data_IF_454061252126
#
_entry.id   IF_454061252126
#
_cell.length_a   1.000
_cell.length_b   1.000
_cell.length_c   1.000
_cell.angle_alpha   90.00
_cell.angle_beta   90.00
_cell.angle_gamma   90.00
#
_symmetry.space_group_name_H-M   'P 1'
#
loop_
_entity.id
_entity.type
_entity.pdbx_description
1 polymer ?
#
# COMPACT_ATOMS: atom_id res chain seq x y z
N UNK A 1 -58.65 8.74 -14.69
CA UNK A 1 -58.53 7.88 -13.80
C UNK A 1 -57.62 6.94 -14.99
N UNK A 2 -57.54 6.38 -15.91
CA UNK A 2 -57.12 5.65 -16.90
C UNK A 2 -55.58 6.55 -17.14
N UNK A 3 -55.52 7.52 -17.88
CA UNK A 3 -54.51 8.61 -17.85
C UNK A 3 -53.40 8.61 -16.84
N UNK A 4 -54.12 8.79 -15.16
CA UNK A 4 -53.28 8.52 -13.93
C UNK A 4 -52.76 6.91 -13.95
N UNK A 5 -53.47 5.75 -14.12
CA UNK A 5 -53.01 4.20 -14.11
C UNK A 5 -51.62 4.08 -15.30
N UNK A 6 -52.28 4.61 -16.55
CA UNK A 6 -50.94 4.72 -17.29
C UNK A 6 -49.82 4.93 -17.13
N UNK A 7 -49.88 6.25 -16.33
CA UNK A 7 -48.49 7.12 -16.09
C UNK A 7 -47.60 6.24 -14.91
N UNK A 8 -48.73 5.50 -14.15
CA UNK A 8 -48.34 5.25 -12.81
C UNK A 8 -47.49 3.47 -13.56
N UNK A 9 -48.19 2.96 -13.99
CA UNK A 9 -47.43 1.48 -14.78
C UNK A 9 -46.30 2.10 -15.81
N UNK A 10 -46.12 3.09 -16.50
CA UNK A 10 -45.20 4.00 -17.18
C UNK A 10 -43.90 3.67 -16.32
N UNK A 11 -44.18 4.67 -15.23
CA UNK A 11 -43.14 4.94 -13.89
C UNK A 11 -42.60 3.49 -13.30
N UNK A 12 -43.52 1.96 -13.26
CA UNK A 12 -43.30 1.23 -12.21
C UNK A 12 -42.37 0.39 -13.70
N UNK A 13 -42.46 0.85 -14.53
CA UNK A 13 -42.09 -0.43 -16.20
C UNK A 13 -40.28 0.10 -16.33
N UNK A 14 -40.68 2.07 -16.03
CA UNK A 14 -39.66 2.28 -16.37
C UNK A 14 -38.24 2.28 -15.18
N UNK A 15 -39.25 1.83 -14.00
CA UNK A 15 -38.00 1.58 -12.41
C UNK A 15 -37.63 0.43 -12.88
N UNK A 16 -38.70 -0.61 -13.22
CA UNK A 16 -38.35 -2.42 -12.57
C UNK A 16 -37.67 -2.83 -14.22
N UNK A 17 -37.71 -2.21 -15.36
CA UNK A 17 -36.58 -2.45 -16.99
C UNK A 17 -35.53 -2.12 -16.76
N UNK A 18 -35.10 -1.05 -15.27
CA UNK A 18 -33.54 -0.98 -15.25
C UNK A 18 -32.90 0.34 -16.52
N UNK A 19 -34.11 1.23 -17.12
CA UNK A 19 -33.86 2.04 -17.89
C UNK A 19 -33.59 3.91 -16.91
N UNK A 20 -34.26 3.68 -15.95
CA UNK A 20 -33.44 4.37 -14.87
C UNK A 20 -32.49 3.63 -13.90
N UNK A 21 -31.15 4.36 -14.05
CA UNK A 21 -29.99 3.96 -13.44
C UNK A 21 -30.04 4.36 -11.73
N UNK A 22 -30.35 3.61 -10.70
CA UNK A 22 -30.66 3.85 -9.73
C UNK A 22 -28.88 3.85 -9.28
N UNK A 23 -28.39 5.09 -8.52
CA UNK A 23 -27.44 5.19 -7.93
C UNK A 23 -27.82 5.86 -6.54
N UNK A 24 -27.15 4.60 -5.11
CA UNK A 24 -27.84 5.41 -3.73
C UNK A 24 -26.90 6.02 -3.52
N UNK A 25 -25.66 6.18 -4.02
CA UNK A 25 -24.26 7.38 -3.50
C UNK A 25 -24.03 7.59 -5.13
N UNK A 26 -24.30 8.88 -5.42
CA UNK A 26 -23.45 9.63 -6.78
C UNK A 26 -22.48 9.98 -6.67
N UNK A 27 -21.01 9.20 -7.45
CA UNK A 27 -19.91 9.56 -7.13
C UNK A 27 -20.02 10.97 -7.32
N UNK A 28 -19.82 11.97 -5.69
CA UNK A 28 -19.29 12.94 -6.30
C UNK A 28 -17.86 13.12 -6.29
N UNK A 29 -16.92 14.06 -7.41
CA UNK A 29 -16.00 14.37 -8.06
C UNK A 29 -15.49 15.19 -6.83
N UNK A 30 -13.93 14.74 -6.44
CA UNK A 30 -13.61 15.30 -5.68
C UNK A 30 -12.84 16.90 -6.63
N UNK A 31 -12.43 17.20 -5.46
CA UNK A 31 -11.32 18.92 -6.65
C UNK A 31 -9.32 18.17 -6.29
N UNK A 32 -9.68 16.87 -6.10
CA UNK A 32 -8.06 16.18 -5.33
C UNK A 32 -8.03 15.14 -6.85
N UNK A 33 -7.26 15.12 -6.99
CA UNK A 33 -6.81 13.62 -7.78
C UNK A 33 -5.61 13.02 -6.57
N UNK A 34 -5.96 12.18 -6.39
CA UNK A 34 -5.05 11.29 -5.59
C UNK A 34 -4.42 9.77 -6.27
N UNK A 35 -2.95 10.02 -6.33
CA UNK A 35 -1.95 9.26 -6.53
C UNK A 35 -1.47 8.28 -5.63
N UNK A 36 -1.84 7.02 -5.21
CA UNK A 36 -0.99 5.99 -4.37
C UNK A 36 -0.29 4.89 -4.86
N UNK A 37 1.18 4.79 -5.23
CA UNK A 37 1.74 3.45 -5.32
C UNK A 37 2.59 3.26 -4.16
N UNK A 38 1.94 2.16 -3.70
CA UNK A 38 2.37 1.11 -3.10
C UNK A 38 3.71 0.06 -3.78
N UNK A 39 4.96 -0.34 -3.09
CA UNK A 39 5.94 -0.86 -3.50
C UNK A 39 5.93 -1.71 -2.18
N UNK A 40 6.32 -3.48 -2.98
CA UNK A 40 6.96 -4.15 -1.64
C UNK A 40 7.55 -3.61 -0.86
N UNK A 41 7.30 -4.45 0.55
CA UNK A 41 8.22 -3.99 1.48
C UNK A 41 9.73 -4.22 1.37
N UNK A 42 10.80 -3.32 1.94
CA UNK A 42 12.08 -3.33 1.52
C UNK A 42 12.36 -2.81 0.00
N UNK A 43 11.41 -2.25 -0.51
CA UNK A 43 11.80 -1.36 -1.78
C UNK A 43 13.07 -0.33 -1.88
N UNK A 44 14.29 -0.54 -2.28
CA UNK A 44 14.82 0.32 -2.09
C UNK A 44 14.51 1.87 -2.25
N UNK A 45 15.25 3.31 -1.61
CA UNK A 45 14.61 4.21 -1.35
C UNK A 45 14.86 4.72 -2.69
N UNK A 46 15.92 4.01 -3.65
CA UNK A 46 16.41 5.00 -5.11
C UNK A 46 14.77 4.58 -5.92
N UNK A 47 13.97 3.67 -5.78
CA UNK A 47 12.93 2.95 -6.43
C UNK A 47 11.58 4.20 -6.11
N UNK A 48 11.62 4.82 -5.21
CA UNK A 48 10.68 5.79 -4.54
C UNK A 48 10.81 6.92 -5.53
N UNK A 49 12.29 7.24 -5.05
CA UNK A 49 12.61 8.47 -5.99
C UNK A 49 12.51 8.78 -7.78
N UNK A 50 12.39 7.37 -7.94
CA UNK A 50 12.47 6.95 -9.62
C UNK A 50 10.99 7.07 -9.76
N UNK A 51 9.93 6.63 -8.97
CA UNK A 51 8.47 6.74 -9.31
C UNK A 51 8.01 8.14 -8.66
N UNK A 52 8.76 9.18 -8.51
CA UNK A 52 8.50 10.43 -7.70
C UNK A 52 8.66 11.34 -8.95
N UNK A 53 9.66 10.50 -9.77
CA UNK A 53 10.17 11.40 -11.31
C UNK A 53 9.08 11.09 -11.76
N UNK A 54 9.00 10.03 -12.20
CA UNK A 54 8.01 9.32 -13.42
C UNK A 54 6.39 10.34 -13.06
N UNK A 55 6.12 9.77 -11.72
CA UNK A 55 4.92 10.97 -11.45
C UNK A 55 4.77 12.81 -11.88
N UNK A 56 5.96 13.28 -11.50
CA UNK A 56 6.30 14.37 -11.96
C UNK A 56 6.75 14.82 -13.77
N UNK A 57 7.09 13.81 -14.07
CA UNK A 57 6.75 13.84 -15.56
C UNK A 57 5.54 13.87 -16.18
N UNK A 58 4.70 12.90 -15.58
CA UNK A 58 3.04 13.04 -15.63
C UNK A 58 2.42 14.48 -15.72
N UNK A 59 2.81 14.88 -14.51
CA UNK A 59 1.95 15.71 -13.82
C UNK A 59 2.39 17.57 -15.05
N UNK A 60 3.58 17.37 -15.65
CA UNK A 60 4.76 18.28 -16.38
C UNK A 60 3.29 18.07 -17.91
N UNK A 61 3.42 16.67 -18.45
CA UNK A 61 2.60 16.37 -19.01
C UNK A 61 1.60 16.71 -19.73
N UNK A 62 0.82 16.28 -18.11
CA UNK A 62 -0.72 16.89 -18.24
C UNK A 62 -1.10 18.33 -18.17
N UNK A 63 -0.07 18.85 -17.56
CA UNK A 63 -0.24 20.31 -17.38
C UNK A 63 0.34 21.36 -19.21
N UNK A 64 1.19 20.69 -19.78
CA UNK A 64 1.46 21.27 -21.13
C UNK A 64 0.17 20.75 -22.14
N UNK A 65 -0.61 19.84 -21.60
CA UNK A 65 -1.20 19.51 -22.80
C UNK A 65 -2.91 20.41 -22.53
N UNK A 66 -2.80 20.22 -21.33
CA UNK A 66 -4.12 21.19 -20.69
C UNK A 66 -3.72 22.74 -21.33
N UNK A 67 -2.51 23.08 -21.06
CA UNK A 67 -2.03 24.04 -21.91
C UNK A 67 -2.20 24.69 -22.97
N UNK A 68 -1.99 23.40 -23.97
CA UNK A 68 -1.85 23.56 -24.98
C UNK A 68 -3.60 23.27 -25.96
N UNK A 69 -4.17 23.04 -25.28
CA UNK A 69 -5.51 22.77 -25.74
C UNK A 69 -6.27 24.08 -25.14
N UNK A 70 -6.27 24.96 -24.39
CA UNK A 70 -6.60 26.50 -23.73
C UNK A 70 -6.07 27.44 -24.25
N UNK A 71 -5.01 27.31 -25.28
CA UNK A 71 -4.03 28.13 -25.65
C UNK A 71 -3.51 28.86 -24.64
N UNK A 72 -3.30 28.53 -23.11
CA UNK A 72 -2.40 29.07 -21.80
C UNK A 72 -3.25 29.59 -21.30
N UNK A 73 -4.79 29.69 -21.44
CA UNK A 73 -6.05 30.34 -20.54
C UNK A 73 -6.35 29.60 -19.18
N UNK A 74 -6.17 28.12 -19.65
CA UNK A 74 -6.67 27.11 -18.67
C UNK A 74 -5.93 27.08 -17.19
N UNK A 75 -6.23 27.05 -16.08
CA UNK A 75 -5.75 26.51 -15.31
C UNK A 75 -6.29 25.35 -14.06
N UNK A 76 -5.57 23.84 -14.89
CA UNK A 76 -6.07 23.20 -14.33
C UNK A 76 -5.77 22.54 -13.28
N UNK A 77 -4.13 22.59 -12.95
CA UNK A 77 -3.83 22.50 -11.41
C UNK A 77 -3.06 23.57 -10.74
N UNK A 78 -3.89 23.70 -9.21
CA UNK A 78 -3.62 24.67 -8.55
C UNK A 78 -2.42 24.40 -7.27
N UNK A 79 -2.37 23.06 -7.22
CA UNK A 79 -1.07 22.76 -6.45
C UNK A 79 -0.70 20.81 -6.58
N UNK A 80 0.16 21.13 -6.33
CA UNK A 80 0.95 19.44 -6.00
C UNK A 80 1.39 19.15 -5.07
N UNK A 81 1.29 18.05 -4.29
CA UNK A 81 1.89 17.67 -3.09
C UNK A 81 2.12 16.15 -3.80
N UNK A 82 3.93 15.98 -3.63
CA UNK A 82 4.13 14.73 -3.02
C UNK A 82 5.14 14.55 -1.62
N UNK A 83 4.85 12.94 -1.36
CA UNK A 83 5.19 12.49 0.12
C UNK A 83 5.81 10.94 -0.41
N UNK A 84 6.70 10.60 -0.47
CA UNK A 84 7.50 9.39 -0.13
C UNK A 84 7.28 8.63 1.14
N UNK A 85 7.12 7.74 1.80
CA UNK A 85 7.56 7.17 2.93
C UNK A 85 7.29 5.80 2.94
N UNK A 86 8.72 4.89 3.63
CA UNK A 86 8.93 3.51 3.25
C UNK A 86 8.56 3.22 1.87
N UNK A 87 7.61 2.39 1.78
CA UNK A 87 6.99 1.44 0.52
C UNK A 87 6.01 2.04 0.00
N UNK A 88 5.67 3.27 -0.04
CA UNK A 88 4.42 4.44 -0.47
C UNK A 88 4.90 5.65 -1.15
N UNK A 89 4.33 6.11 -2.20
CA UNK A 89 4.78 7.22 -2.56
C UNK A 89 3.66 7.63 -3.20
N UNK A 90 3.12 8.59 -2.59
CA UNK A 90 1.49 9.41 -2.27
C UNK A 90 1.97 10.65 -3.48
N UNK A 91 0.58 10.89 -4.17
CA UNK A 91 0.92 12.52 -5.14
C UNK A 91 -0.56 12.73 -4.91
N UNK A 92 -0.88 14.33 -4.31
CA UNK A 92 -2.11 14.79 -4.27
C UNK A 92 -1.82 15.73 -5.26
N UNK A 93 -3.12 16.03 -5.97
CA UNK A 93 -3.33 16.91 -7.29
C UNK A 93 -4.24 17.77 -6.77
N UNK A 94 -3.74 19.02 -6.54
CA UNK A 94 -5.34 19.75 -6.08
C UNK A 94 -5.56 20.23 -7.71
N UNK A 95 -6.58 20.61 -8.05
CA UNK A 95 -7.26 20.77 -8.98
C UNK A 95 -8.12 21.81 -9.01
N UNK A 96 -7.92 22.90 -10.51
CA UNK A 96 -8.47 24.44 -10.23
C UNK A 96 -9.87 24.19 -9.95
N UNK A 97 -11.22 24.67 -9.06
CA UNK A 97 -12.45 25.31 -8.90
C UNK A 97 -12.91 24.49 -10.47
N UNK A 98 -14.15 23.82 -10.37
CA UNK A 98 -14.65 23.30 -11.17
C UNK A 98 -15.26 24.25 -12.69
N UNK A 99 -15.32 25.09 -11.94
CA UNK A 99 -16.00 26.37 -13.25
C UNK A 99 -15.02 27.24 -14.01
N UNK A 100 -13.25 26.89 -13.46
CA UNK A 100 -12.30 27.57 -14.08
C UNK A 100 -12.19 26.42 -15.03
N UNK A 101 -11.99 25.33 -14.27
CA UNK A 101 -11.18 24.18 -15.50
C UNK A 101 -11.81 23.11 -16.36
N UNK A 102 -10.71 23.25 -17.14
CA UNK A 102 -11.39 22.53 -18.86
C UNK A 102 -11.79 21.05 -18.80
N UNK A 103 -11.36 20.48 -17.93
CA UNK A 103 -10.95 18.88 -17.34
C UNK A 103 -11.50 18.03 -16.31
N UNK A 104 -12.84 17.29 -15.82
CA UNK A 104 -13.07 16.95 -15.30
C UNK A 104 -12.02 16.31 -14.20
N UNK A 105 -12.61 16.15 -13.31
CA UNK A 105 -11.46 15.60 -11.81
C UNK A 105 -11.08 13.53 -12.34
N UNK A 106 -12.57 13.08 -13.14
CA UNK A 106 -12.51 12.11 -13.62
C UNK A 106 -11.38 11.94 -14.88
N UNK A 107 -11.49 12.73 -15.75
CA UNK A 107 -10.67 12.57 -16.84
C UNK A 107 -9.03 13.21 -16.54
N UNK A 108 -9.43 13.98 -15.73
CA UNK A 108 -7.09 14.45 -15.43
C UNK A 108 -7.32 13.12 -14.42
N UNK A 109 -7.75 12.38 -13.59
CA UNK A 109 -6.97 10.72 -13.11
C UNK A 109 -7.45 9.82 -14.38
N UNK A 110 -7.55 9.87 -14.99
CA UNK A 110 -7.84 9.02 -15.85
C UNK A 110 -6.28 9.57 -17.34
N UNK A 111 -6.12 9.92 -17.52
CA UNK A 111 -5.22 10.94 -18.02
C UNK A 111 -4.05 11.01 -17.74
N UNK A 112 -4.23 11.23 -16.31
CA UNK A 112 -2.86 11.12 -15.48
C UNK A 112 -2.15 9.83 -15.34
N UNK A 113 -2.79 8.69 -15.47
CA UNK A 113 -2.55 7.71 -14.90
C UNK A 113 -1.93 7.19 -16.54
N UNK A 114 -2.46 7.52 -17.50
CA UNK A 114 -2.42 7.20 -18.98
C UNK A 114 -0.81 7.75 -19.01
N UNK A 115 -0.81 8.77 -18.62
CA UNK A 115 1.08 9.68 -18.81
C UNK A 115 1.93 9.49 -17.81
N UNK A 116 1.43 8.70 -16.43
CA UNK A 116 1.97 8.00 -15.41
C UNK A 116 2.81 6.75 -16.24
N UNK A 117 2.22 6.10 -16.67
CA UNK A 117 1.90 4.68 -17.42
C UNK A 117 2.28 3.31 -16.50
N UNK A 118 2.91 2.53 -17.04
CA UNK A 118 3.19 1.23 -16.03
C UNK A 118 4.00 0.98 -14.56
N UNK A 119 4.07 0.57 -13.84
CA UNK A 119 4.68 0.75 -12.55
C UNK A 119 4.81 -0.74 -12.38
N UNK A 120 5.49 -2.16 -12.83
CA UNK A 120 5.35 -3.22 -13.12
C UNK A 120 5.91 -3.98 -11.65
N UNK A 121 6.34 -3.51 -10.67
CA UNK A 121 7.20 -4.14 -9.92
C UNK A 121 6.42 -3.33 -7.72
N UNK A 122 5.41 -2.47 -8.65
CA UNK A 122 4.00 -2.16 -7.45
C UNK A 122 3.49 -3.04 -7.49
N UNK A 123 3.56 -2.86 -5.72
CA UNK A 123 2.18 -3.87 -5.30
C UNK A 123 1.23 -3.48 -5.33
N UNK A 124 0.43 -1.96 -5.59
CA UNK A 124 -0.79 -1.34 -5.86
C UNK A 124 -0.51 0.01 -6.25
N UNK A 125 -1.13 0.30 -7.70
CA UNK A 125 -1.49 2.04 -8.10
C UNK A 125 -2.56 2.13 -8.18
N UNK A 126 -3.23 2.95 -7.58
CA UNK A 126 -4.45 3.79 -7.45
C UNK A 126 -4.24 5.16 -7.73
N UNK A 127 -5.45 5.47 -8.56
CA UNK A 127 -5.39 6.96 -8.41
C UNK A 127 -7.09 6.95 -8.50
N UNK A 128 -7.30 7.98 -7.64
CA UNK A 128 -8.66 8.14 -7.11
C UNK A 128 -9.16 9.85 -7.13
N UNK A 129 -10.36 10.08 -7.77
CA UNK A 129 -10.53 11.40 -7.99
C UNK A 129 -12.34 11.51 -7.49
N UNK A 130 -12.59 10.55 -6.31
CA UNK A 130 -13.86 10.43 -5.85
C UNK A 130 -13.29 11.07 -4.17
N UNK A 131 -14.72 11.70 -3.41
CA UNK A 131 -14.50 12.52 -2.18
C UNK A 131 -14.57 10.84 -1.13
N UNK A 132 -15.22 10.26 -1.72
CA UNK A 132 -15.92 8.49 -1.03
C UNK A 132 -14.97 7.59 -1.42
N UNK A 133 -14.01 7.29 -2.09
CA UNK A 133 -13.26 6.21 -3.04
C UNK A 133 -11.92 6.12 -2.03
N UNK A 134 -12.24 6.35 -0.86
CA UNK A 134 -10.76 5.78 -0.18
C UNK A 134 -10.49 4.45 0.36
N UNK A 135 -12.17 3.81 0.76
CA UNK A 135 -12.42 2.07 0.94
C UNK A 135 -12.70 1.59 -0.03
N UNK A 136 -12.96 0.40 0.11
CA UNK A 136 -13.46 -0.29 -0.98
C UNK A 136 -14.96 -0.43 -1.03
N UNK A 137 -15.61 -0.62 -2.04
CA UNK A 137 -17.15 -0.54 -2.25
C UNK A 137 -17.70 -1.88 -1.59
N UNK A 138 -16.85 -3.18 -1.49
CA UNK A 138 -16.92 -4.40 -0.79
C UNK A 138 -16.10 -4.90 -0.13
N UNK A 139 -16.41 -5.10 1.16
CA UNK A 139 -15.21 -6.53 1.76
C UNK A 139 -15.39 -7.63 2.45
N UNK A 140 -14.72 -8.22 2.22
CA UNK A 140 -15.04 -9.74 2.19
C UNK A 140 -14.45 -9.93 3.43
N UNK A 141 -15.03 -10.48 4.36
CA UNK A 141 -14.33 -11.32 5.26
C UNK A 141 -13.85 -12.93 5.16
N UNK A 142 -13.22 -13.82 4.87
CA UNK A 142 -13.15 -15.06 4.99
C UNK A 142 -11.93 -15.83 6.47
N UNK A 143 -12.52 -16.61 6.67
CA UNK A 143 -12.03 -16.60 8.18
C UNK A 143 -11.88 -18.56 8.23
N UNK A 144 -10.72 -19.43 8.04
CA UNK A 144 -10.51 -20.50 8.68
C UNK A 144 -9.41 -20.83 9.65
N UNK A 145 -9.74 -21.71 10.81
CA UNK A 145 -8.14 -21.97 11.56
C UNK A 145 -7.23 -22.34 10.84
N UNK A 146 -7.08 -23.12 9.61
CA UNK A 146 -5.82 -23.41 9.10
C UNK A 146 -5.77 -22.12 7.68
N UNK A 147 -4.59 -21.97 7.53
CA UNK A 147 -4.03 -20.96 6.76
C UNK A 147 -3.74 -21.26 5.22
N UNK A 148 -3.64 -22.51 5.31
CA UNK A 148 -3.47 -22.97 3.57
C UNK A 148 -4.28 -23.33 3.00
N UNK A 149 -5.29 -23.59 3.99
CA UNK A 149 -6.69 -23.29 3.39
C UNK A 149 -7.63 -22.12 3.02
N UNK A 150 -6.95 -21.34 3.81
CA UNK A 150 -7.79 -20.03 3.89
C UNK A 150 -6.98 -19.15 3.00
N UNK A 151 -5.80 -19.44 2.56
CA UNK A 151 -5.01 -19.13 1.41
C UNK A 151 -5.49 -19.59 -0.18
N UNK A 152 -5.97 -20.96 -0.17
CA UNK A 152 -6.18 -21.70 -1.33
C UNK A 152 -7.60 -21.15 -1.44
N UNK A 153 -8.68 -20.75 -0.87
CA UNK A 153 -9.85 -20.00 -0.77
C UNK A 153 -10.11 -19.12 -1.37
N UNK A 154 -8.82 -18.13 -0.70
CA UNK A 154 -8.79 -16.54 -1.37
C UNK A 154 -8.64 -16.50 -2.56
N UNK A 155 -7.18 -17.22 -2.82
CA UNK A 155 -6.72 -17.28 -4.11
C UNK A 155 -8.11 -17.33 -4.90
N UNK A 156 -8.71 -18.52 -4.83
CA UNK A 156 -9.89 -18.67 -5.98
C UNK A 156 -11.10 -17.63 -5.91
N UNK A 157 -11.20 -17.30 -4.67
CA UNK A 157 -12.13 -16.10 -4.79
C UNK A 157 -11.70 -15.20 -5.44
N UNK A 158 -10.49 -14.07 -5.23
CA UNK A 158 -10.05 -13.39 -6.36
C UNK A 158 -10.02 -13.91 -7.42
N UNK A 159 -9.44 -14.64 -8.17
CA UNK A 159 -9.34 -15.47 -9.49
C UNK A 159 -10.68 -15.10 -9.91
N UNK A 160 -12.16 -15.80 -9.12
CA UNK A 160 -13.28 -15.37 -9.37
C UNK A 160 -13.83 -14.40 -9.35
N UNK A 161 -13.28 -13.43 -8.61
CA UNK A 161 -14.01 -11.76 -8.68
C UNK A 161 -13.33 -11.31 -9.83
N UNK A 162 -11.99 -11.30 -10.74
CA UNK A 162 -11.67 -10.73 -11.40
C UNK A 162 -11.75 -11.44 -12.74
N UNK A 163 -12.81 -12.68 -13.25
CA UNK A 163 -13.49 -12.96 -14.02
C UNK A 163 -14.81 -11.69 -14.21
N UNK A 164 -15.30 -11.10 -13.47
CA UNK A 164 -16.70 -10.09 -13.66
C UNK A 164 -16.35 -8.71 -14.07
N UNK A 165 -16.14 -8.62 -14.86
CA UNK A 165 -16.20 -6.99 -16.04
C UNK A 165 -16.28 -5.92 -15.33
N UNK A 166 -17.27 -5.55 -14.53
CA UNK A 166 -17.26 -4.49 -13.16
C UNK A 166 -16.28 -4.56 -11.93
N UNK A 167 -15.75 -5.44 -12.12
CA UNK A 167 -14.67 -5.93 -10.63
C UNK A 167 -13.59 -5.70 -10.95
N UNK A 168 -12.98 -4.24 -10.59
CA UNK A 168 -11.49 -4.39 -10.47
C UNK A 168 -10.34 -3.87 -9.56
N UNK A 169 -9.69 -4.16 -9.20
CA UNK A 169 -8.72 -3.74 -7.99
C UNK A 169 -8.93 -4.59 -6.84
N UNK A 170 -9.10 -5.78 -7.24
CA UNK A 170 -9.70 -6.75 -5.83
C UNK A 170 -7.90 -7.19 -5.50
N UNK A 171 -8.27 -7.14 -4.06
CA UNK A 171 -6.94 -7.13 -3.31
C UNK A 171 -7.53 -8.10 -1.86
N UNK A 172 -6.62 -8.94 -1.47
CA UNK A 172 -6.38 -9.69 0.03
C UNK A 172 -4.85 -9.09 0.76
N UNK A 173 -5.48 -9.63 1.68
CA UNK A 173 -4.46 -9.25 2.59
C UNK A 173 -3.37 -10.24 3.70
N UNK A 174 -3.81 -11.81 2.95
CA UNK A 174 -3.51 -12.77 3.20
C UNK A 174 -1.39 -12.72 2.05
N UNK A 175 -1.82 -11.91 0.95
CA UNK A 175 -0.29 -11.44 0.41
C UNK A 175 0.39 -10.71 1.30
N UNK A 176 1.17 -11.00 2.37
CA UNK A 176 2.47 -10.56 2.46
C UNK A 176 3.55 -10.09 1.97
N UNK A 177 4.13 -9.01 1.27
CA UNK A 177 5.08 -9.25 0.12
C UNK A 177 6.89 -9.24 0.80
N UNK A 178 6.08 -9.55 2.45
CA UNK A 178 7.57 -9.77 2.78
C UNK A 178 7.67 -11.19 3.49
N UNK A 179 9.16 -11.72 2.96
CA UNK A 179 9.40 -13.21 3.85
C UNK A 179 9.35 -12.45 5.30
N UNK A 180 9.41 -13.66 6.25
CA UNK A 180 9.35 -13.58 7.50
C UNK A 180 10.25 -14.80 7.96
N UNK A 181 11.01 -14.30 9.26
CA UNK A 181 11.53 -15.21 9.48
C UNK A 181 11.72 -16.03 10.64
N UNK A 182 10.87 -17.07 10.98
CA UNK A 182 10.52 -17.34 12.00
C UNK A 182 12.07 -18.17 13.11
N UNK A 183 11.70 -17.72 13.51
CA UNK A 183 13.24 -18.45 14.94
C UNK A 183 12.25 -19.19 16.03
N UNK A 184 12.87 -20.68 15.92
CA UNK A 184 12.66 -21.64 16.78
C UNK A 184 13.66 -22.27 18.20
N UNK A 185 13.52 -22.26 18.92
CA UNK A 185 15.02 -22.93 19.73
C UNK A 185 14.81 -24.09 20.13
N UNK A 186 16.49 -24.72 19.65
CA UNK A 186 16.77 -25.98 20.04
C UNK A 186 16.25 -26.51 21.56
N UNK A 187 16.11 -27.77 21.89
CA UNK A 187 16.31 -28.51 23.01
C UNK A 187 17.02 -27.93 23.88
N UNK A 188 18.91 -27.89 23.41
CA UNK A 188 19.87 -27.54 23.60
C UNK A 188 20.06 -25.91 24.48
N UNK A 189 19.33 -24.66 23.96
CA UNK A 189 19.16 -23.82 24.51
C UNK A 189 18.96 -23.34 25.64
N UNK A 190 18.01 -23.92 25.98
CA UNK A 190 17.40 -24.03 27.82
C UNK A 190 18.32 -24.23 28.76
N UNK A 191 19.37 -25.29 28.12
CA UNK A 191 20.26 -25.89 29.03
C UNK A 191 21.31 -24.41 29.32
N UNK A 192 21.43 -23.23 28.28
CA UNK A 192 22.64 -22.56 28.25
C UNK A 192 21.46 -20.95 29.11
N UNK A 193 20.64 -21.37 29.46
CA UNK A 193 19.89 -20.33 29.91
C UNK A 193 18.93 -19.14 28.70
N UNK A 194 18.98 -19.96 27.93
CA UNK A 194 18.41 -19.08 26.93
C UNK A 194 17.08 -19.36 26.71
N UNK A 195 15.96 -17.86 26.36
CA UNK A 195 14.57 -17.84 26.24
C UNK A 195 14.38 -17.60 24.59
N UNK A 196 13.37 -17.91 24.04
CA UNK A 196 13.03 -17.34 22.70
C UNK A 196 13.14 -15.66 22.79
N UNK A 197 12.57 -15.28 23.83
CA UNK A 197 12.57 -13.41 24.34
C UNK A 197 13.66 -13.11 23.94
N UNK A 198 14.67 -13.82 24.73
CA UNK A 198 15.85 -13.48 24.86
C UNK A 198 17.15 -13.31 23.21
N UNK A 199 16.77 -14.33 22.49
CA UNK A 199 17.37 -14.82 21.32
C UNK A 199 16.46 -13.74 20.14
N UNK A 200 15.16 -13.54 20.03
CA UNK A 200 14.65 -12.52 19.29
C UNK A 200 14.63 -11.04 19.79
N UNK A 201 14.67 -11.04 20.99
CA UNK A 201 15.50 -9.19 21.32
C UNK A 201 17.22 -9.28 21.02
N UNK A 202 17.53 -10.10 20.79
CA UNK A 202 19.25 -9.53 20.81
C UNK A 202 18.94 -9.48 19.05
N UNK A 203 18.30 -10.57 18.10
CA UNK A 203 18.26 -10.23 16.93
C UNK A 203 17.77 -9.18 16.52
N UNK A 204 16.53 -8.69 17.23
CA UNK A 204 16.07 -7.35 16.90
C UNK A 204 16.70 -6.19 17.03
N UNK A 205 17.76 -6.51 18.58
CA UNK A 205 18.15 -4.65 18.63
C UNK A 205 19.69 -4.84 17.37
N UNK A 206 20.15 -5.58 17.14
CA UNK A 206 21.04 -5.95 16.25
C UNK A 206 21.05 -5.25 14.43
N UNK A 207 19.69 -5.83 14.16
CA UNK A 207 18.99 -5.65 12.86
C UNK A 207 18.56 -4.37 12.47
N UNK A 208 17.55 -4.68 13.40
CA UNK A 208 16.30 -3.23 13.68
C UNK A 208 17.09 -2.14 14.56
N UNK A 209 17.65 -2.39 15.44
CA UNK A 209 18.47 -1.78 16.91
C UNK A 209 17.55 -1.43 17.45
N UNK A 210 18.27 -0.51 18.59
CA UNK A 210 17.72 -0.49 19.75
C UNK A 210 17.61 1.59 20.27
N UNK A 211 16.52 1.80 20.62
CA UNK A 211 16.83 3.39 21.28
C UNK A 211 17.46 3.76 22.50
N UNK A 212 18.43 4.07 22.23
CA UNK A 212 19.74 4.39 23.61
C UNK A 212 19.04 5.43 24.06
N UNK A 213 18.71 6.53 23.51
CA UNK A 213 18.69 7.78 24.12
C UNK A 213 17.31 8.58 23.24
N UNK A 214 16.62 8.91 24.07
CA UNK A 214 15.79 10.70 22.94
C UNK A 214 16.09 11.92 23.54
N UNK A 215 16.60 12.46 22.90
CA UNK A 215 16.91 13.94 23.21
C UNK A 215 15.80 14.87 22.39
N UNK A 216 15.13 15.99 23.31
CA UNK A 216 14.49 17.00 22.56
C UNK A 216 15.45 18.38 22.09
N UNK A 217 15.69 18.26 20.77
CA UNK A 217 16.28 18.97 20.20
C UNK A 217 15.11 20.01 18.99
N UNK A 218 14.97 21.13 19.93
CA UNK A 218 14.83 22.50 18.89
C UNK A 218 12.77 21.89 18.39
N UNK A 219 12.37 21.61 19.23
CA UNK A 219 11.10 20.97 19.53
C UNK A 219 10.42 20.12 18.91
N UNK A 220 11.30 19.11 18.33
CA UNK A 220 11.72 18.10 17.94
C UNK A 220 12.69 16.61 19.03
N UNK A 221 11.58 15.45 18.78
CA UNK A 221 12.57 14.19 19.91
C UNK A 221 13.32 13.45 18.82
N UNK A 222 14.79 13.46 19.10
CA UNK A 222 15.87 12.88 18.16
C UNK A 222 16.18 11.88 19.04
N UNK A 223 15.71 10.53 18.13
CA UNK A 223 15.71 9.20 18.92
C UNK A 223 17.84 9.17 18.72
N UNK A 224 18.40 8.42 19.17
CA UNK A 224 19.78 7.89 19.03
C UNK A 224 19.09 6.28 18.67
N UNK A 225 19.61 5.79 17.97
CA UNK A 225 19.33 4.06 17.35
C UNK A 225 21.14 3.23 17.48
N UNK A 226 21.06 2.87 18.16
CA UNK A 226 22.07 1.78 17.82
C UNK A 226 21.96 0.35 16.92
N UNK A 227 22.72 -0.07 16.24
CA UNK A 227 22.26 -1.06 15.41
C UNK A 227 23.43 -1.43 14.68
N UNK A 228 23.54 -2.64 14.00
CA UNK A 228 24.59 -3.66 13.23
C UNK A 228 25.09 -2.21 12.27
N UNK A 229 25.99 -2.06 11.41
CA UNK A 229 26.41 -1.59 10.20
C UNK A 229 25.28 -1.97 8.97
N UNK A 230 25.34 -1.23 7.90
CA UNK A 230 24.57 -1.53 6.98
C UNK A 230 24.80 -2.84 6.14
N UNK A 231 25.79 -3.10 6.20
CA UNK A 231 26.83 -4.10 5.31
C UNK A 231 25.68 -4.96 5.91
N UNK A 232 25.87 -5.38 6.86
CA UNK A 232 26.02 -6.63 8.10
C UNK A 232 24.34 -6.83 8.40
N UNK A 233 23.81 -5.78 7.73
CA UNK A 233 22.03 -5.82 8.01
C UNK A 233 21.35 -6.48 6.42
N UNK A 234 22.13 -6.07 5.21
CA UNK A 234 21.68 -6.40 3.84
C UNK A 234 21.62 -7.82 3.59
N UNK A 235 22.22 -8.71 4.35
CA UNK A 235 22.13 -10.29 3.92
C UNK A 235 21.96 -10.93 4.93
N UNK A 236 20.89 -11.91 4.54
CA UNK A 236 20.38 -12.92 5.78
C UNK A 236 21.63 -13.96 5.82
N UNK A 237 22.46 -14.08 5.60
CA UNK A 237 24.47 -14.81 5.27
C UNK A 237 24.89 -14.71 6.28
N UNK A 238 24.43 -13.26 7.37
CA UNK A 238 24.83 -12.36 8.11
C UNK A 238 24.01 -12.77 9.58
N UNK A 239 22.79 -13.45 9.62
CA UNK A 239 21.97 -13.68 10.68
C UNK A 239 22.51 -15.34 10.35
N UNK A 240 23.30 -16.08 9.83
CA UNK A 240 23.57 -17.30 10.10
C UNK A 240 24.95 -17.25 10.98
N UNK A 241 25.59 -16.23 10.60
CA UNK A 241 26.75 -15.76 11.63
C UNK A 241 26.62 -14.85 12.64
N UNK A 242 25.27 -14.86 12.65
CA UNK A 242 25.05 -14.25 14.07
C UNK A 242 25.41 -14.41 15.94
N UNK A 243 25.72 -14.01 16.41
CA UNK A 243 26.32 -14.80 17.89
C UNK A 243 25.14 -14.19 19.02
N UNK A 244 24.67 -15.03 19.53
CA UNK A 244 23.83 -14.74 20.75
C UNK A 244 24.55 -15.07 21.76
N UNK A 245 23.82 -13.95 23.41
CA UNK A 245 25.06 -13.97 24.03
C UNK A 245 24.28 -14.64 25.03
N UNK A 246 24.74 -15.49 26.24
CA UNK A 246 23.99 -16.38 27.00
C UNK A 246 24.02 -15.32 28.33
N UNK A 247 22.82 -16.08 29.33
CA UNK A 247 23.23 -14.85 30.57
C UNK A 247 24.47 -15.19 31.19
N UNK A 248 25.25 -15.69 31.13
CA UNK A 248 26.69 -15.69 31.71
C UNK A 248 27.37 -15.09 30.73
N UNK A 249 27.42 -14.27 29.67
CA UNK A 249 28.22 -13.56 28.86
C UNK A 249 28.85 -14.02 27.98
N UNK A 250 28.89 -15.62 27.85
CA UNK A 250 29.29 -16.18 26.81
C UNK A 250 28.45 -15.97 25.20
N UNK A 251 28.99 -15.62 24.31
CA UNK A 251 28.66 -16.09 23.20
C UNK A 251 28.67 -17.33 22.03
N UNK A 252 27.40 -17.61 21.52
CA UNK A 252 27.34 -18.77 21.34
C UNK A 252 26.19 -18.93 19.34
N UNK A 253 26.74 -19.10 18.75
CA UNK A 253 26.53 -19.09 16.98
C UNK A 253 24.91 -18.77 17.21
N UNK A 254 23.78 -18.37 16.84
CA UNK A 254 22.79 -18.49 16.45
C UNK A 254 22.05 -19.86 16.31
N UNK A 255 22.70 -20.23 15.02
CA UNK A 255 22.12 -22.06 14.64
C UNK A 255 22.22 -22.93 15.83
N UNK A 256 23.28 -22.55 16.63
CA UNK A 256 23.70 -23.91 18.13
C UNK A 256 22.52 -23.96 18.38
N UNK A 257 21.85 -22.76 18.78
CA UNK A 257 20.47 -22.92 19.86
C UNK A 257 19.23 -22.41 18.98
N UNK A 258 19.21 -22.05 17.78
CA UNK A 258 17.99 -22.03 17.21
C UNK A 258 18.17 -22.23 15.50
N UNK A 259 16.85 -22.76 15.13
CA UNK A 259 16.37 -22.71 13.91
C UNK A 259 16.20 -21.67 12.96
N UNK A 260 15.83 -21.23 11.64
CA UNK A 260 15.39 -20.25 10.96
C UNK A 260 14.65 -21.06 9.96
N UNK A 261 13.73 -20.50 10.01
CA UNK A 261 12.21 -21.14 9.16
C UNK A 261 12.11 -19.62 8.13
N UNK A 262 12.62 -20.16 6.87
CA UNK A 262 11.39 -18.88 6.12
C UNK A 262 10.21 -18.85 5.62
N UNK A 263 9.22 -18.66 5.85
CA UNK A 263 7.74 -18.11 6.08
C UNK A 263 7.42 -16.75 5.01
N UNK A 264 6.05 -17.24 4.40
CA UNK A 264 5.83 -15.92 4.34
C UNK A 264 5.05 -15.48 4.91
N UNK A 265 5.49 -14.06 5.31
CA UNK A 265 4.73 -13.02 6.12
C UNK A 265 3.14 -13.13 6.11
N UNK A 266 2.04 -12.52 7.44
CA UNK A 266 0.95 -12.54 7.22
C UNK A 266 0.77 -11.36 8.10
N UNK A 267 -0.22 -10.07 7.27
CA UNK A 267 -0.37 -8.61 8.52
C UNK A 267 -1.74 -9.20 8.75
#
# INVERSE_FOLDING_TARGET
LSIFITFLVVGFALFGTGWVKKSFMPEIESDEVVVNVVLPEGAPYSRELEILAQLQRAEKALVQEVSDRTAGQGQLIENWYTRSRRDSVLAIVKLAPPETRDMSAKDAAIRLRELMGEIPDAKEVSVDYTQNNRDADFELSVRHPDLDVLRMAVEDLEHQLRTYEPIYGVRNNLESASDEIRIDLKPGAQKLGLTLADVTRQVRQAYYGEEVQRLPRSGQDVKVMVHYPLESRRSIESLKHFRVRTADGREVPLLSVATLEYAPGIK
#
